data_IF_520189213105
#
_entry.id   IF_520189213105
#
_cell.length_a   1.000
_cell.length_b   1.000
_cell.length_c   1.000
_cell.angle_alpha   90.00
_cell.angle_beta   90.00
_cell.angle_gamma   90.00
#
_symmetry.space_group_name_H-M   'P 1'
#
loop_
_entity.id
_entity.type
_entity.pdbx_description
1 polymer ?
#
# COMPACT_ATOMS: atom_id res chain seq x y z
N UNK A 1 -17.55 -9.10 -8.38
CA UNK A 1 -17.04 -8.38 -9.37
C UNK A 1 -18.41 -7.99 -10.16
N UNK A 2 -18.32 -8.60 -11.21
CA UNK A 2 -19.17 -8.55 -12.39
C UNK A 2 -20.78 -8.36 -12.06
N UNK A 3 -21.59 -8.69 -10.68
CA UNK A 3 -22.39 -8.02 -10.11
C UNK A 3 -22.50 -6.85 -9.78
N UNK A 4 -21.59 -6.28 -8.85
CA UNK A 4 -21.23 -5.22 -8.54
C UNK A 4 -20.72 -3.90 -9.50
N UNK A 5 -19.79 -4.55 -10.17
CA UNK A 5 -19.33 -3.44 -11.28
C UNK A 5 -20.49 -3.42 -12.10
N UNK A 6 -21.78 -3.82 -12.58
CA UNK A 6 -23.10 -3.70 -13.19
C UNK A 6 -23.73 -2.36 -12.93
N UNK A 7 -24.06 -2.82 -11.12
CA UNK A 7 -24.98 -1.88 -10.32
C UNK A 7 -24.35 -0.73 -10.36
N UNK A 8 -22.75 -0.79 -10.33
CA UNK A 8 -22.21 0.89 -10.27
C UNK A 8 -22.46 1.56 -11.78
N UNK A 9 -22.36 0.60 -12.65
CA UNK A 9 -22.14 1.26 -13.89
C UNK A 9 -23.63 2.48 -14.29
N UNK A 10 -24.62 1.07 -13.66
CA UNK A 10 -26.62 1.57 -13.66
C UNK A 10 -26.71 2.70 -13.15
N UNK A 11 -26.39 2.54 -11.83
CA UNK A 11 -26.66 3.71 -10.89
C UNK A 11 -25.75 5.04 -10.56
N UNK A 12 -24.20 4.53 -10.97
CA UNK A 12 -23.27 6.27 -11.00
C UNK A 12 -22.13 6.06 -12.58
N UNK A 13 -23.05 6.20 -13.25
CA UNK A 13 -22.18 6.13 -14.85
C UNK A 13 -20.66 7.25 -14.92
N UNK A 14 -21.04 8.23 -14.05
CA UNK A 14 -19.54 9.06 -14.45
C UNK A 14 -19.01 9.19 -12.80
N UNK A 15 -18.79 8.01 -12.49
CA UNK A 15 -18.05 7.75 -11.19
C UNK A 15 -16.43 7.29 -11.40
N UNK A 16 -16.14 7.93 -10.64
CA UNK A 16 -14.38 6.68 -10.31
C UNK A 16 -14.60 5.70 -9.75
N UNK A 17 -14.00 4.54 -10.37
CA UNK A 17 -14.43 2.93 -9.22
C UNK A 17 -12.64 2.90 -8.82
N UNK A 18 -12.79 2.50 -7.27
CA UNK A 18 -11.63 1.97 -6.43
C UNK A 18 -11.39 1.18 -6.26
N UNK A 19 -11.33 -0.16 -7.22
CA UNK A 19 -11.57 -1.47 -6.66
C UNK A 19 -10.43 -1.70 -5.24
N UNK A 20 -11.07 -2.28 -4.09
CA UNK A 20 -10.45 -2.95 -2.78
C UNK A 20 -9.89 -4.15 -2.55
N UNK A 21 -10.27 -5.17 -3.68
CA UNK A 21 -10.58 -6.35 -3.79
C UNK A 21 -8.81 -6.72 -4.12
N UNK A 22 -8.59 -8.10 -3.53
CA UNK A 22 -7.74 -8.83 -3.88
C UNK A 22 -8.15 -10.27 -4.62
N UNK A 23 -6.99 -10.02 -5.77
CA UNK A 23 -5.62 -9.97 -6.05
C UNK A 23 -5.92 -8.76 -6.86
N UNK A 24 -5.40 -7.53 -6.43
CA UNK A 24 -5.32 -6.24 -7.07
C UNK A 24 -5.51 -5.77 -8.13
N UNK A 25 -4.64 -6.60 -8.40
CA UNK A 25 -4.19 -5.98 -10.69
C UNK A 25 -5.15 -6.78 -11.50
N UNK A 26 -5.79 -8.31 -11.01
CA UNK A 26 -7.02 -8.88 -11.68
C UNK A 26 -8.26 -8.64 -11.08
N UNK A 27 -8.53 -8.17 -10.25
CA UNK A 27 -9.73 -7.05 -9.69
C UNK A 27 -9.94 -6.05 -10.75
N UNK A 28 -9.14 -5.14 -10.76
CA UNK A 28 -9.14 -4.21 -11.21
C UNK A 28 -8.88 -4.07 -12.82
N UNK A 29 -8.50 -4.96 -13.12
CA UNK A 29 -8.24 -5.07 -14.79
C UNK A 29 -10.03 -6.11 -14.89
N UNK A 30 -10.62 -6.45 -14.20
CA UNK A 30 -11.69 -7.76 -14.38
C UNK A 30 -12.62 -5.90 -14.01
N UNK A 31 -12.77 -4.97 -13.38
CA UNK A 31 -14.12 -3.70 -13.36
C UNK A 31 -13.53 -3.19 -14.38
N UNK A 32 -12.38 -2.54 -14.69
CA UNK A 32 -11.94 -1.89 -16.07
C UNK A 32 -12.73 -2.09 -17.29
N UNK A 33 -12.88 -3.94 -17.13
CA UNK A 33 -13.05 -4.38 -18.43
C UNK A 33 -14.66 -4.40 -18.86
N UNK A 34 -15.60 -4.82 -17.42
CA UNK A 34 -16.71 -4.68 -17.06
C UNK A 34 -17.19 -4.05 -17.09
N UNK A 35 -16.79 -2.49 -16.68
CA UNK A 35 -17.66 -1.39 -16.90
C UNK A 35 -17.13 -0.30 -17.84
N UNK A 36 -16.81 -0.85 -18.71
CA UNK A 36 -16.81 0.02 -19.89
C UNK A 36 -16.04 1.14 -19.84
N UNK A 37 -15.22 1.90 -18.62
CA UNK A 37 -15.03 3.13 -17.88
C UNK A 37 -13.83 3.44 -18.85
N UNK A 38 -13.47 4.72 -19.22
CA UNK A 38 -11.94 4.87 -19.48
C UNK A 38 -11.02 4.92 -18.49
N UNK A 39 -9.75 4.64 -19.03
CA UNK A 39 -8.80 4.19 -18.02
C UNK A 39 -8.46 5.15 -16.32
N UNK A 40 -8.90 6.41 -17.05
CA UNK A 40 -8.62 7.39 -15.72
C UNK A 40 -9.37 7.32 -14.54
N UNK A 41 -10.64 6.26 -14.93
CA UNK A 41 -11.73 6.25 -13.93
C UNK A 41 -11.52 5.21 -13.31
N UNK A 42 -11.02 4.09 -13.42
CA UNK A 42 -10.22 3.01 -12.43
C UNK A 42 -9.40 2.63 -12.16
N UNK A 43 -9.31 3.34 -11.28
CA UNK A 43 -7.92 2.89 -10.27
C UNK A 43 -7.71 2.22 -8.89
N UNK A 44 -6.65 1.17 -9.31
CA UNK A 44 -7.05 0.50 -8.21
C UNK A 44 -5.80 0.76 -6.61
N UNK A 45 -6.66 0.53 -5.48
CA UNK A 45 -5.89 0.82 -4.35
C UNK A 45 -4.72 0.10 -3.66
N UNK A 46 -3.52 0.28 -3.26
CA UNK A 46 -2.35 -0.20 -2.84
C UNK A 46 -1.61 0.84 -2.82
N UNK A 47 -0.49 1.42 -3.32
CA UNK A 47 0.85 1.66 -2.70
C UNK A 47 0.63 2.78 -1.55
N UNK A 48 -0.27 3.36 -1.60
CA UNK A 48 -1.10 4.04 -0.30
C UNK A 48 -0.47 3.47 0.75
N UNK A 49 -1.69 2.66 1.11
CA UNK A 49 -1.62 1.54 2.18
C UNK A 49 -0.14 1.13 2.34
N UNK A 50 0.67 0.55 1.90
CA UNK A 50 1.80 0.07 1.47
C UNK A 50 3.28 0.91 2.09
N UNK A 51 2.73 2.05 1.72
CA UNK A 51 3.74 3.26 1.87
C UNK A 51 3.48 3.95 3.41
N UNK A 52 1.93 3.73 3.51
CA UNK A 52 1.62 3.93 5.02
C UNK A 52 2.10 3.08 6.00
N UNK A 53 2.09 1.55 5.77
CA UNK A 53 2.82 0.34 7.01
C UNK A 53 4.27 0.86 7.20
N UNK A 54 5.04 1.19 5.70
CA UNK A 54 6.42 1.36 5.97
C UNK A 54 7.09 2.43 6.57
N UNK A 55 6.11 3.80 6.68
CA UNK A 55 6.50 4.90 7.45
C UNK A 55 6.15 4.12 8.79
N UNK A 56 4.94 3.74 9.43
CA UNK A 56 4.78 3.29 10.77
C UNK A 56 6.23 2.40 11.05
N UNK A 57 6.66 1.55 10.31
CA UNK A 57 7.46 0.73 11.08
C UNK A 57 8.79 1.25 10.73
N UNK A 58 9.10 2.49 10.05
CA UNK A 58 10.66 3.26 10.22
C UNK A 58 10.20 4.22 11.33
N UNK A 59 8.97 4.98 11.86
CA UNK A 59 8.55 5.57 12.92
C UNK A 59 8.90 4.78 14.15
N UNK A 60 8.74 3.82 14.37
CA UNK A 60 8.55 2.73 15.36
C UNK A 60 9.75 2.28 15.65
N UNK A 61 10.60 2.12 14.86
CA UNK A 61 12.04 1.74 14.71
C UNK A 61 12.98 2.85 15.17
N UNK A 62 12.59 3.79 14.79
CA UNK A 62 13.04 5.17 15.04
C UNK A 62 13.33 5.69 16.14
N UNK A 63 12.02 5.45 16.48
CA UNK A 63 11.63 6.32 17.52
C UNK A 63 10.82 7.51 17.47
N UNK A 64 10.26 8.00 16.24
CA UNK A 64 9.81 9.36 16.06
C UNK A 64 8.28 9.21 15.13
N UNK A 65 8.07 10.55 14.96
CA UNK A 65 6.37 10.88 14.47
C UNK A 65 6.38 10.69 13.41
N UNK A 66 5.22 9.40 13.14
CA UNK A 66 5.18 9.05 12.15
C UNK A 66 4.58 9.93 11.00
N UNK A 67 4.21 11.66 11.22
CA UNK A 67 4.01 12.51 10.52
C UNK A 67 5.57 12.77 9.97
N UNK A 68 6.68 13.05 10.60
CA UNK A 68 8.11 12.64 10.56
C UNK A 68 8.49 12.27 8.85
N UNK A 69 7.84 10.95 9.09
CA UNK A 69 8.03 10.16 8.09
C UNK A 69 7.21 10.10 6.78
N UNK A 70 8.51 10.14 5.47
CA UNK A 70 7.87 10.00 3.92
C UNK A 70 8.50 8.59 3.37
N UNK A 71 7.45 8.00 2.94
CA UNK A 71 8.10 6.45 2.58
C UNK A 71 7.07 6.61 0.98
N UNK A 72 7.63 5.74 0.43
CA UNK A 72 7.59 5.16 -1.05
C UNK A 72 7.05 3.26 -1.37
N UNK A 73 6.59 3.28 -1.64
CA UNK A 73 6.39 1.55 -2.18
C UNK A 73 5.50 1.60 -3.38
N UNK A 74 5.79 1.17 -4.08
CA UNK A 74 5.28 1.23 -5.75
C UNK A 74 5.25 -0.24 -6.22
N UNK A 75 4.68 -0.98 -6.96
CA UNK A 75 4.99 -1.91 -7.64
C UNK A 75 3.41 -2.81 -7.50
N UNK A 76 3.43 -4.29 -7.70
CA UNK A 76 2.63 -4.76 -7.19
C UNK A 76 2.11 -4.72 -5.90
N UNK A 77 0.77 -5.11 -5.28
CA UNK A 77 0.29 -5.29 -3.68
C UNK A 77 0.79 -6.56 -3.13
N UNK A 78 1.85 -6.76 -2.59
CA UNK A 78 2.26 -8.37 -2.69
C UNK A 78 3.43 -8.88 -2.99
N UNK A 79 3.63 -9.63 -2.77
CA UNK A 79 5.07 -10.03 -3.08
C UNK A 79 6.21 -9.68 -4.23
N UNK A 80 5.63 -8.75 -5.60
CA UNK A 80 5.76 -8.01 -6.74
C UNK A 80 5.98 -6.37 -5.81
N UNK A 81 5.88 -6.04 -5.01
CA UNK A 81 6.04 -4.83 -4.18
C UNK A 81 7.48 -4.30 -4.04
N UNK A 82 7.67 -3.32 -4.28
CA UNK A 82 9.01 -2.35 -4.48
C UNK A 82 9.08 -0.81 -3.27
N UNK A 83 9.28 -1.55 -1.98
CA UNK A 83 9.91 -0.21 -1.45
C UNK A 83 10.96 0.27 -1.58
N UNK A 84 11.37 1.85 -1.45
CA UNK A 84 12.11 2.79 -2.49
C UNK A 84 12.58 3.47 -1.26
N UNK A 85 13.83 2.71 -0.53
CA UNK A 85 14.38 3.44 0.84
C UNK A 85 15.33 4.73 0.64
N UNK A 86 15.72 4.46 -0.96
CA UNK A 86 16.02 6.20 -1.16
C UNK A 86 15.66 7.16 -1.54
N UNK A 87 14.08 6.90 -1.72
CA UNK A 87 13.15 7.91 -1.63
C UNK A 87 12.71 8.28 -0.69
N UNK A 88 12.88 7.50 0.04
CA UNK A 88 11.27 7.62 1.80
C UNK A 88 13.01 8.29 2.44
N UNK A 89 12.31 9.37 3.53
CA UNK A 89 12.91 10.45 4.31
C UNK A 89 12.26 10.10 5.70
N UNK A 90 13.49 10.50 6.71
CA UNK A 90 12.98 10.84 8.13
C UNK A 90 13.29 12.26 8.17
N UNK A 91 12.43 13.48 8.17
CA UNK A 91 12.40 14.58 8.71
C UNK A 91 13.06 15.48 7.19
N UNK A 92 13.23 14.82 5.70
CA UNK A 92 13.83 14.95 5.00
C UNK A 92 15.29 14.25 4.56
N UNK A 93 15.72 13.46 5.38
CA UNK A 93 16.73 12.80 5.41
C UNK A 93 16.37 11.32 4.67
N UNK A 94 16.75 11.12 3.41
CA UNK A 94 16.76 10.00 2.93
C UNK A 94 16.97 8.46 3.90
N UNK A 95 16.62 7.51 3.81
CA UNK A 95 16.71 6.23 5.08
C UNK A 95 17.97 6.08 4.70
N UNK A 96 18.96 6.21 3.34
CA UNK A 96 20.10 5.38 3.18
C UNK A 96 21.01 6.42 3.77
N UNK A 97 20.93 7.06 3.66
CA UNK A 97 21.61 8.38 4.77
C UNK A 97 21.95 8.24 6.15
N UNK A 98 19.95 7.77 6.90
CA UNK A 98 20.46 7.09 8.04
C UNK A 98 21.20 6.21 8.13
N UNK A 99 21.73 5.29 7.00
CA UNK A 99 22.36 3.97 7.13
C UNK A 99 23.57 4.36 7.41
N UNK A 100 24.10 5.07 6.26
CA UNK A 100 25.58 5.59 6.02
C UNK A 100 26.01 6.55 7.53
N UNK A 101 24.90 7.27 8.24
CA UNK A 101 25.07 7.53 9.32
C UNK A 101 25.40 6.85 10.92
N UNK A 102 25.03 5.54 10.32
CA UNK A 102 24.86 4.73 11.36
C UNK A 102 23.37 4.86 12.45
N UNK A 103 22.66 5.53 12.17
CA UNK A 103 21.35 5.76 12.96
C UNK A 103 20.34 4.94 12.67
N UNK A 104 20.12 4.35 11.73
CA UNK A 104 19.45 3.02 11.01
C UNK A 104 20.54 1.66 10.90
N UNK A 105 20.39 0.81 10.96
CA UNK A 105 21.17 -0.46 10.51
C UNK A 105 20.61 -1.20 9.02
N UNK A 106 21.30 -1.18 7.90
CA UNK A 106 20.94 -1.93 7.07
C UNK A 106 20.17 -3.38 7.11
N UNK A 107 20.90 -3.94 8.20
CA UNK A 107 20.01 -5.30 8.70
C UNK A 107 18.55 -5.14 8.96
N UNK A 108 18.28 -3.47 10.01
CA UNK A 108 16.88 -3.29 10.59
C UNK A 108 15.99 -2.40 8.98
N UNK A 109 16.54 -2.04 8.18
CA UNK A 109 16.27 -1.36 6.93
C UNK A 109 15.21 -2.63 6.12
N UNK A 110 15.97 -3.45 5.71
CA UNK A 110 15.52 -5.10 4.98
C UNK A 110 14.71 -5.77 5.91
N UNK A 111 15.09 -5.70 7.14
CA UNK A 111 13.53 -6.08 7.72
C UNK A 111 12.16 -5.35 7.50
N UNK A 112 12.44 -4.19 7.76
CA UNK A 112 11.99 -3.19 7.65
C UNK A 112 10.61 -3.49 6.19
N UNK A 113 11.66 -2.91 5.15
CA UNK A 113 11.26 -3.78 3.69
C UNK A 113 10.37 -4.58 3.63
N UNK A 114 10.84 -6.18 4.10
CA UNK A 114 10.33 -7.17 4.53
C UNK A 114 8.79 -7.47 4.82
N UNK A 115 8.67 -6.61 5.76
CA UNK A 115 8.03 -6.05 7.17
C UNK A 115 6.57 -5.91 6.39
N UNK A 116 7.31 -4.44 5.47
CA UNK A 116 6.21 -3.85 4.75
C UNK A 116 5.14 -4.47 3.11
N UNK A 117 6.16 -5.73 2.74
CA UNK A 117 5.64 -6.65 1.72
C UNK A 117 4.87 -7.87 2.88
N UNK A 118 5.00 -8.04 3.56
CA UNK A 118 4.41 -9.03 4.72
C UNK A 118 2.86 -8.58 5.60
N UNK A 119 2.78 -7.11 5.58
CA UNK A 119 2.38 -6.68 6.20
C UNK A 119 0.86 -7.19 6.45
N UNK A 120 0.15 -7.65 5.28
CA UNK A 120 -1.27 -7.80 5.35
C UNK A 120 -1.39 -9.64 5.82
N UNK A 121 -0.16 -10.12 5.61
CA UNK A 121 -0.29 -11.39 5.87
C UNK A 121 -0.19 -11.48 7.27
N UNK A 122 0.50 -10.46 8.11
CA UNK A 122 0.81 -10.40 9.56
C UNK A 122 -0.55 -10.42 10.57
N UNK A 123 -1.47 -9.13 9.94
CA UNK A 123 -2.54 -8.85 10.28
C UNK A 123 -3.95 -10.46 10.01
N UNK A 124 -3.90 -10.80 9.31
CA UNK A 124 -4.25 -12.20 8.72
C UNK A 124 -4.47 -12.56 9.77
N UNK A 125 -3.00 -13.18 9.82
CA UNK A 125 -2.25 -14.07 11.32
C UNK A 125 -3.06 -14.01 12.03
N UNK A 126 -2.72 -12.14 12.81
CA UNK A 126 -3.16 -12.31 14.04
C UNK A 126 -4.80 -12.01 13.89
N UNK A 127 -5.65 -11.61 13.25
CA UNK A 127 -6.95 -11.35 13.41
C UNK A 127 -7.95 -12.82 12.60
N UNK A 128 -7.16 -13.46 12.29
CA UNK A 128 -7.81 -15.10 11.83
C UNK A 128 -8.80 -14.63 10.44
N UNK A 129 -9.18 -13.45 10.06
CA UNK A 129 -9.67 -13.22 8.62
C UNK A 129 -8.74 -11.75 8.41
N UNK A 130 -9.24 -11.60 6.60
CA UNK A 130 -9.08 -10.74 6.36
C UNK A 130 -9.36 -8.92 6.96
N UNK A 131 -8.38 -8.46 7.09
CA UNK A 131 -8.17 -6.94 7.58
C UNK A 131 -8.66 -5.79 6.50
N UNK A 132 -9.78 -6.58 5.46
CA UNK A 132 -10.37 -5.33 4.67
C UNK A 132 -11.14 -4.16 5.66
N UNK A 133 -11.74 -4.84 6.40
CA UNK A 133 -12.37 -3.77 7.38
C UNK A 133 -11.63 -2.65 7.62
N UNK A 134 -10.26 -2.86 8.02
CA UNK A 134 -9.25 -1.49 8.47
C UNK A 134 -8.84 -0.86 7.70
N UNK A 135 -8.94 -1.35 6.30
CA UNK A 135 -8.74 -0.69 5.13
C UNK A 135 -9.01 0.46 4.87
N UNK A 136 -10.63 0.31 5.00
CA UNK A 136 -11.59 1.18 4.48
C UNK A 136 -11.73 2.52 5.51
N UNK A 137 -11.30 2.40 7.07
CA UNK A 137 -11.32 3.38 7.92
C UNK A 137 -10.13 4.41 8.11
N UNK A 138 -9.05 3.81 7.45
CA UNK A 138 -7.60 4.79 7.52
C UNK A 138 -7.81 5.37 5.97
#
# INVERSE_FOLDING_TARGET
>A
MKSVTAQIVKYSPNTIIVPVANPLDAMSQAVYRLSGFPRQRVIGMAGVLDSARMRTFVAMELGVSVTDVNCFVLGGHGDTMVPLPRLSTVAGIPLTELVAMGTLSQAKLDEICTRTANGGAEITKLVGTSAWYWTIRS
#
